data_IF_739470430915
#
_entry.id   IF_739470430915
#
_cell.length_a   1.000
_cell.length_b   1.000
_cell.length_c   1.000
_cell.angle_alpha   90.00
_cell.angle_beta   90.00
_cell.angle_gamma   90.00
#
_symmetry.space_group_name_H-M   'P 1'
#
loop_
_entity.id
_entity.type
_entity.pdbx_description
1 polymer ?
#
# COMPACT_ATOMS: atom_id res chain seq x y z
N UNK A 1 -29.39 16.37 -24.98
CA UNK A 1 -28.58 16.52 -24.08
C UNK A 1 -27.32 17.60 -23.99
N UNK A 2 -27.13 18.35 -23.14
CA UNK A 2 -26.09 18.77 -22.50
C UNK A 2 -24.49 18.36 -22.66
N UNK A 3 -23.79 17.82 -23.11
CA UNK A 3 -22.60 17.25 -23.18
C UNK A 3 -22.19 18.18 -21.16
N UNK A 4 -22.01 17.05 -20.76
CA UNK A 4 -21.60 16.83 -19.04
C UNK A 4 -19.96 16.90 -18.88
N UNK A 5 -19.39 17.54 -20.35
CA UNK A 5 -17.62 17.17 -20.29
C UNK A 5 -16.98 18.35 -20.01
N UNK A 6 -16.47 18.20 -18.58
CA UNK A 6 -15.55 19.45 -17.81
C UNK A 6 -13.89 18.83 -18.02
N UNK A 7 -12.95 20.07 -18.33
CA UNK A 7 -11.75 19.83 -18.57
C UNK A 7 -11.01 19.74 -17.19
N UNK A 8 -10.10 19.31 -16.92
CA UNK A 8 -8.90 19.91 -15.56
C UNK A 8 -7.86 20.34 -16.50
N UNK A 9 -6.90 21.69 -16.05
CA UNK A 9 -6.00 21.97 -15.97
C UNK A 9 -4.56 21.22 -15.10
N UNK A 10 -3.62 20.72 -15.43
CA UNK A 10 -2.67 20.21 -15.44
C UNK A 10 -1.25 20.90 -15.36
N UNK A 11 -0.51 21.20 -14.73
CA UNK A 11 0.93 21.71 -15.00
C UNK A 11 1.87 20.66 -14.40
N UNK A 12 2.92 20.11 -15.52
CA UNK A 12 4.00 19.18 -14.79
C UNK A 12 5.17 20.07 -14.27
N UNK A 13 6.11 20.44 -13.45
CA UNK A 13 7.22 20.60 -13.15
C UNK A 13 8.16 19.45 -14.07
N UNK A 14 8.90 19.75 -15.01
CA UNK A 14 9.75 18.98 -15.64
C UNK A 14 11.64 18.66 -15.08
N UNK A 15 11.08 19.63 -14.11
CA UNK A 15 12.82 19.77 -13.07
C UNK A 15 12.52 18.68 -11.57
N UNK A 16 11.41 18.35 -11.82
CA UNK A 16 10.98 17.31 -10.66
C UNK A 16 11.03 15.44 -11.22
N UNK A 17 11.96 14.95 -11.12
CA UNK A 17 11.95 13.76 -11.41
C UNK A 17 10.35 13.05 -11.25
N UNK A 18 10.07 12.81 -10.16
CA UNK A 18 8.66 12.44 -10.51
C UNK A 18 7.42 12.80 -11.14
N UNK A 19 7.27 14.47 -11.21
CA UNK A 19 6.50 14.64 -12.20
C UNK A 19 6.92 14.54 -14.21
N UNK A 20 8.39 14.96 -14.25
CA UNK A 20 8.42 14.16 -15.33
C UNK A 20 8.53 12.95 -16.17
N UNK A 21 8.16 11.85 -15.00
CA UNK A 21 8.06 10.62 -15.30
C UNK A 21 6.29 10.24 -15.60
N UNK A 22 5.77 10.94 -14.55
CA UNK A 22 4.19 11.14 -14.63
C UNK A 22 3.20 11.77 -16.37
N UNK A 23 4.56 12.70 -16.21
CA UNK A 23 4.04 13.75 -17.31
C UNK A 23 4.62 12.35 -19.35
N UNK A 24 5.74 12.56 -19.13
CA UNK A 24 5.99 11.02 -20.27
C UNK A 24 5.30 10.14 -20.35
N UNK A 25 4.31 9.62 -19.59
CA UNK A 25 4.17 8.47 -19.70
C UNK A 25 2.54 8.75 -19.44
N UNK A 26 1.91 9.63 -19.25
CA UNK A 26 0.37 10.45 -19.42
C UNK A 26 0.64 10.54 -21.12
N UNK A 27 1.90 11.07 -21.52
CA UNK A 27 1.77 11.64 -23.25
C UNK A 27 2.19 10.60 -23.86
N UNK A 28 2.01 9.51 -23.85
CA UNK A 28 2.40 8.31 -24.53
C UNK A 28 1.29 7.33 -24.95
N UNK A 29 0.41 7.58 -24.26
CA UNK A 29 -0.78 7.02 -24.56
C UNK A 29 -1.81 8.11 -25.36
N UNK A 30 -2.26 7.19 -26.53
CA UNK A 30 -3.63 8.45 -27.51
C UNK A 30 -4.52 8.38 -26.54
N UNK A 31 -4.83 7.45 -25.55
CA UNK A 31 -6.26 7.96 -24.99
C UNK A 31 -6.46 8.54 -23.48
N UNK A 32 -5.24 9.50 -23.14
CA UNK A 32 -5.28 9.99 -21.85
C UNK A 32 -6.07 10.59 -20.84
N UNK A 33 -7.19 11.02 -21.18
CA UNK A 33 -8.75 11.12 -20.39
C UNK A 33 -8.61 9.69 -19.76
N UNK A 34 -8.90 8.36 -20.34
CA UNK A 34 -9.45 7.25 -20.26
C UNK A 34 -8.23 6.57 -18.84
N UNK A 35 -6.81 6.98 -19.74
CA UNK A 35 -5.35 6.57 -18.44
C UNK A 35 -5.53 6.58 -17.17
N UNK A 36 -5.74 8.36 -17.38
CA UNK A 36 -5.37 9.14 -16.09
C UNK A 36 -6.97 8.83 -15.83
N UNK A 37 -8.45 8.55 -15.52
CA UNK A 37 -9.27 7.94 -15.08
C UNK A 37 -8.98 6.87 -14.23
N UNK A 38 -8.55 5.42 -15.09
CA UNK A 38 -8.18 4.22 -14.89
C UNK A 38 -7.10 4.26 -13.36
N UNK A 39 -6.02 5.22 -13.38
CA UNK A 39 -4.99 5.37 -12.88
C UNK A 39 -5.57 6.12 -11.55
N UNK A 40 -6.36 6.93 -11.46
CA UNK A 40 -7.02 7.88 -10.25
C UNK A 40 -7.70 6.98 -9.50
N UNK A 41 -8.83 6.07 -9.72
CA UNK A 41 -9.68 4.83 -9.70
C UNK A 41 -8.94 4.07 -9.14
N UNK A 42 -7.81 3.16 -10.09
CA UNK A 42 -7.03 2.15 -9.14
C UNK A 42 -6.27 3.15 -7.81
N UNK A 43 -6.02 4.31 -8.05
CA UNK A 43 -5.36 5.07 -6.60
C UNK A 43 -5.94 4.87 -5.60
N UNK A 44 -7.40 4.93 -5.85
CA UNK A 44 -8.36 5.29 -4.50
C UNK A 44 -8.51 3.95 -4.04
N UNK A 45 -8.83 2.88 -4.83
CA UNK A 45 -9.27 1.42 -5.37
C UNK A 45 -7.99 0.89 -4.15
N UNK A 46 -6.71 1.14 -4.07
CA UNK A 46 -5.82 1.03 -3.80
C UNK A 46 -5.37 2.02 -2.15
N UNK A 47 -6.05 3.19 -2.38
CA UNK A 47 -6.09 3.71 -1.15
C UNK A 47 -6.51 3.12 0.22
N UNK A 48 -7.68 2.23 -0.24
CA UNK A 48 -7.55 1.73 1.23
C UNK A 48 -6.98 0.61 1.79
N UNK A 49 -5.80 1.61 2.27
CA UNK A 49 -4.64 0.80 3.45
C UNK A 49 -4.82 -0.56 2.87
N UNK A 50 -3.35 -1.30 2.30
CA UNK A 50 -2.97 -2.87 2.46
C UNK A 50 -3.35 -2.38 3.58
N UNK A 51 -4.29 -3.40 4.35
CA UNK A 51 -5.06 -3.37 6.08
C UNK A 51 -4.51 -4.79 6.35
N UNK A 52 -2.82 -4.13 7.00
CA UNK A 52 -1.80 -4.44 7.67
C UNK A 52 -2.27 -5.18 8.82
N UNK A 53 -3.51 -5.16 9.04
CA UNK A 53 -4.42 -6.11 10.16
C UNK A 53 -4.91 -7.27 9.37
N UNK A 54 -5.22 -7.16 8.45
CA UNK A 54 -6.25 -8.92 7.51
C UNK A 54 -4.67 -9.11 7.01
N UNK A 55 -3.62 -8.64 6.43
CA UNK A 55 -2.52 -9.62 5.74
C UNK A 55 -2.15 -9.92 7.61
N UNK A 56 -1.72 -9.56 8.65
CA UNK A 56 -0.92 -9.60 10.27
C UNK A 56 -1.98 -11.26 10.46
N UNK A 57 -3.23 -11.40 10.22
CA UNK A 57 -4.31 -12.37 10.78
C UNK A 57 -4.18 -13.31 9.76
N UNK A 58 -4.01 -13.16 8.03
CA UNK A 58 -3.75 -13.99 7.50
C UNK A 58 -2.71 -14.92 7.47
N UNK A 59 -1.30 -14.26 7.85
CA UNK A 59 0.11 -14.56 7.84
C UNK A 59 -0.30 -15.69 9.32
N UNK A 60 -0.77 -15.34 10.44
CA UNK A 60 -0.97 -15.33 11.66
C UNK A 60 -2.01 -17.14 11.51
N UNK A 61 -2.97 -16.83 10.45
CA UNK A 61 -4.13 -18.20 10.30
C UNK A 61 -3.28 -19.03 9.64
N UNK A 62 -2.40 -18.68 8.28
CA UNK A 62 -1.15 -19.60 7.91
C UNK A 62 -0.17 -20.62 8.47
N UNK A 63 0.54 -20.15 9.43
CA UNK A 63 1.37 -20.43 10.37
C UNK A 63 0.55 -21.41 11.35
N UNK A 64 -0.10 -20.93 11.73
CA UNK A 64 -1.17 -22.46 12.72
C UNK A 64 -1.32 -23.10 11.66
N UNK A 65 -1.89 -23.22 10.87
CA UNK A 65 -2.34 -24.60 9.64
C UNK A 65 -1.10 -25.06 9.96
N UNK A 66 -0.03 -24.50 9.24
CA UNK A 66 0.75 -25.48 8.45
C UNK A 66 1.92 -25.72 9.98
N UNK A 67 1.19 -25.54 11.23
CA UNK A 67 1.63 -26.39 12.47
C UNK A 67 3.30 -25.91 13.03
N UNK A 68 3.79 -24.85 12.62
CA UNK A 68 5.07 -23.95 12.54
C UNK A 68 4.92 -23.14 13.65
N UNK A 69 5.21 -23.94 15.19
CA UNK A 69 5.76 -23.48 16.30
C UNK A 69 6.85 -23.00 16.46
N UNK A 70 6.54 -21.56 16.50
CA UNK A 70 7.65 -20.16 16.47
C UNK A 70 7.65 -19.81 17.78
N UNK A 71 8.60 -20.35 18.31
CA UNK A 71 8.90 -20.48 19.92
C UNK A 71 9.58 -18.75 19.91
N UNK A 72 9.26 -17.66 19.82
CA UNK A 72 9.78 -16.61 20.43
C UNK A 72 10.32 -16.72 21.94
N UNK A 73 12.12 -16.46 21.51
CA UNK A 73 12.93 -16.88 22.81
C UNK A 73 12.31 -15.28 23.68
N UNK A 74 11.91 -15.83 24.58
CA UNK A 74 11.18 -14.70 25.94
C UNK A 74 12.98 -14.01 26.68
N UNK A 75 13.29 -12.98 26.19
CA UNK A 75 14.09 -12.41 27.48
C UNK A 75 13.38 -11.63 28.63
N UNK A 76 13.93 -12.22 29.39
CA UNK A 76 13.31 -12.75 30.77
C UNK A 76 12.41 -11.34 31.46
N UNK A 77 11.39 -10.87 31.49
CA UNK A 77 10.97 -10.23 32.46
C UNK A 77 9.12 -10.54 32.51
N UNK A 78 9.06 -11.41 33.76
CA UNK A 78 7.89 -11.41 34.65
C UNK A 78 6.50 -11.67 34.07
N UNK A 79 6.13 -12.92 34.00
CA UNK A 79 4.75 -13.14 34.04
C UNK A 79 3.55 -12.06 33.82
N UNK A 80 3.08 -12.41 32.50
CA UNK A 80 1.71 -12.75 32.70
C UNK A 80 1.45 -12.43 30.97
N UNK A 81 0.36 -13.74 30.68
CA UNK A 81 -0.43 -12.91 29.34
C UNK A 81 0.20 -13.66 27.88
N UNK A 82 -0.28 -14.60 27.07
CA UNK A 82 0.21 -15.75 26.08
C UNK A 82 -0.21 -14.29 24.58
N UNK A 83 -0.16 -13.15 24.59
CA UNK A 83 -0.41 -12.37 23.29
C UNK A 83 0.78 -11.83 22.51
N UNK A 84 0.98 -11.89 21.02
CA UNK A 84 2.10 -11.52 20.58
C UNK A 84 2.53 -10.51 20.74
N UNK A 85 3.33 -9.71 21.07
CA UNK A 85 4.01 -8.31 21.98
C UNK A 85 3.88 -7.81 20.21
N UNK A 86 3.63 -6.17 20.75
CA UNK A 86 3.52 -5.23 19.59
C UNK A 86 4.56 -4.77 19.16
N UNK A 87 5.89 -5.25 19.42
CA UNK A 87 6.79 -4.59 19.63
C UNK A 87 7.88 -5.34 18.16
N UNK A 88 7.31 -6.27 17.60
CA UNK A 88 8.05 -7.85 17.05
C UNK A 88 7.87 -6.58 15.12
N UNK A 89 6.81 -5.48 14.83
CA UNK A 89 6.97 -4.77 13.82
C UNK A 89 8.22 -3.66 13.96
N UNK A 90 8.26 -3.63 15.12
CA UNK A 90 9.59 -2.58 14.99
C UNK A 90 10.98 -2.81 14.27
N UNK A 91 11.14 -4.49 14.10
CA UNK A 91 12.32 -4.86 13.96
C UNK A 91 12.24 -4.37 12.11
N UNK A 92 11.12 -4.50 11.47
CA UNK A 92 11.33 -3.92 10.28
C UNK A 92 11.56 -2.24 10.12
N UNK A 93 11.85 -1.64 10.90
CA UNK A 93 12.26 -0.01 10.52
C UNK A 93 13.85 0.01 10.45
N UNK A 94 14.22 -0.85 10.78
CA UNK A 94 16.12 -0.79 10.89
C UNK A 94 16.77 -1.72 9.23
N UNK A 95 16.09 -2.32 8.24
CA UNK A 95 16.38 -2.36 6.95
C UNK A 95 16.33 -1.60 5.73
#
# INVERSE_FOLDING_TARGET
MKDNIKRINLCFNLNNERAKKAYNTIQEYNAKTAFVISAVLAFIENKDEINKEIIKEAVKEALRESGAKIELQKESRSKETGGIPDDVFNLLSGL
#
